data_IF_488221652828
#
_entry.id   IF_488221652828
#
_cell.length_a   1.000
_cell.length_b   1.000
_cell.length_c   1.000
_cell.angle_alpha   90.00
_cell.angle_beta   90.00
_cell.angle_gamma   90.00
#
_symmetry.space_group_name_H-M   'P 1'
#
loop_
_entity.id
_entity.type
_entity.pdbx_description
1 polymer ?
#
# COMPACT_ATOMS: atom_id res chain seq x y z
N UNK A 1 31.67 41.26 53.30
CA UNK A 1 30.28 41.04 53.76
C UNK A 1 29.80 39.38 52.61
N UNK A 2 29.33 38.55 52.99
CA UNK A 2 28.27 37.83 53.65
C UNK A 2 27.13 38.34 51.73
N UNK A 3 26.20 37.98 51.38
CA UNK A 3 25.59 36.17 51.55
C UNK A 3 25.21 36.20 50.33
N UNK A 4 24.46 34.90 49.91
CA UNK A 4 25.01 33.34 50.06
C UNK A 4 24.13 32.63 48.99
N UNK A 5 24.21 31.25 49.08
CA UNK A 5 24.29 30.54 47.78
C UNK A 5 22.72 30.38 48.09
N UNK A 6 21.88 29.75 47.01
CA UNK A 6 20.67 29.52 47.23
C UNK A 6 20.40 28.47 46.27
N UNK A 7 20.44 27.23 46.53
CA UNK A 7 20.31 26.08 45.36
C UNK A 7 18.62 26.06 45.30
N UNK A 8 17.96 26.44 44.03
CA UNK A 8 16.20 25.77 44.14
C UNK A 8 16.47 25.04 43.61
N UNK A 9 16.76 23.25 43.96
CA UNK A 9 16.32 22.57 43.28
C UNK A 9 14.71 22.12 43.72
N UNK A 10 14.22 22.42 42.01
CA UNK A 10 12.97 22.07 41.75
C UNK A 10 13.41 20.34 40.87
N UNK A 11 12.61 19.38 41.76
CA UNK A 11 12.39 18.63 40.63
C UNK A 11 10.65 18.75 40.73
N UNK A 12 9.93 18.70 39.76
CA UNK A 12 9.12 18.35 38.76
C UNK A 12 9.21 17.04 38.12
N UNK A 13 7.64 16.37 38.06
CA UNK A 13 7.61 15.47 37.79
C UNK A 13 7.46 15.19 36.01
N UNK A 14 8.15 13.64 36.20
CA UNK A 14 7.71 12.96 34.62
C UNK A 14 6.51 12.86 34.21
N UNK A 15 6.12 13.75 33.53
CA UNK A 15 4.85 13.34 32.78
C UNK A 15 4.79 12.81 31.54
N UNK A 16 5.27 11.88 31.24
CA UNK A 16 5.10 10.97 30.40
C UNK A 16 3.92 11.28 30.02
N UNK A 17 3.53 12.04 28.84
CA UNK A 17 2.06 12.15 27.75
C UNK A 17 2.50 10.62 26.85
N UNK A 18 2.24 9.72 27.26
CA UNK A 18 1.52 9.07 26.21
C UNK A 18 0.85 9.60 25.47
N UNK A 19 1.11 10.22 24.53
CA UNK A 19 0.26 10.76 22.72
C UNK A 19 -0.30 9.67 22.31
N UNK A 20 -1.00 8.90 22.30
CA UNK A 20 -2.00 7.75 22.08
C UNK A 20 -2.51 8.87 20.63
N UNK A 21 -1.37 8.69 19.41
CA UNK A 21 -2.35 9.05 18.24
C UNK A 21 -3.44 8.48 17.92
N UNK A 22 -4.54 9.14 17.94
CA UNK A 22 -5.80 7.88 17.75
C UNK A 22 -5.75 7.79 16.48
N UNK A 23 -6.05 6.55 15.87
CA UNK A 23 -6.41 5.83 14.59
C UNK A 23 -6.90 6.86 13.71
N UNK A 24 -5.81 7.28 12.68
CA UNK A 24 -7.18 8.45 11.86
C UNK A 24 -7.00 7.25 10.82
N UNK A 25 -8.73 6.95 10.69
CA UNK A 25 -9.00 6.20 9.27
C UNK A 25 -8.44 6.85 8.25
N UNK A 26 -7.32 6.34 8.00
CA UNK A 26 -7.07 7.08 6.57
C UNK A 26 -7.27 6.47 5.15
N UNK A 27 -8.08 7.18 4.34
CA UNK A 27 -8.34 7.25 2.81
C UNK A 27 -6.41 7.05 1.80
N UNK A 28 -5.68 7.47 3.20
CA UNK A 28 -4.41 7.43 2.53
C UNK A 28 -3.57 5.90 2.50
N UNK A 29 -4.50 5.20 2.63
CA UNK A 29 -3.57 3.60 2.82
C UNK A 29 -3.94 3.24 1.74
N UNK A 30 -4.96 3.23 0.49
CA UNK A 30 -4.74 2.70 -0.21
C UNK A 30 -3.71 2.62 -2.02
N UNK A 31 -3.18 2.11 -1.66
CA UNK A 31 -1.69 2.27 -2.05
C UNK A 31 -1.80 2.39 -3.84
N UNK A 32 -3.11 2.37 -4.12
CA UNK A 32 -3.47 2.73 -5.70
C UNK A 32 -3.56 4.18 -5.85
N UNK A 33 -3.98 5.10 -5.18
CA UNK A 33 -3.98 6.16 -4.88
C UNK A 33 -2.93 6.90 -5.20
N UNK A 34 -1.67 6.64 -4.76
CA UNK A 34 -0.48 6.84 -4.49
C UNK A 34 0.62 6.58 -6.06
N UNK A 35 -0.14 6.11 -7.29
CA UNK A 35 0.32 6.07 -8.36
C UNK A 35 -0.28 6.54 -9.38
N UNK A 36 0.44 6.81 -10.33
CA UNK A 36 -0.76 6.85 -11.42
C UNK A 36 -1.23 5.85 -12.10
N UNK A 37 -2.34 6.07 -12.78
CA UNK A 37 -3.19 5.04 -13.51
C UNK A 37 -2.92 5.11 -15.17
N UNK A 38 -2.76 3.93 -16.19
CA UNK A 38 -3.19 3.83 -17.37
C UNK A 38 -4.35 3.34 -17.93
N UNK A 39 -4.81 4.01 -19.12
CA UNK A 39 -6.22 4.00 -19.35
C UNK A 39 -6.29 2.89 -20.66
N UNK A 40 -6.83 2.38 -20.70
CA UNK A 40 -7.44 1.22 -21.64
C UNK A 40 -6.18 -0.46 -22.05
N UNK A 41 -5.51 -0.53 -20.76
CA UNK A 41 -4.74 -1.22 -20.85
C UNK A 41 -4.51 -2.51 -19.36
N UNK A 42 -4.03 -3.37 -19.85
CA UNK A 42 -3.56 -4.38 -18.47
C UNK A 42 -2.36 -5.05 -19.00
N UNK A 43 -1.49 -5.56 -17.49
CA UNK A 43 -1.13 -6.50 -17.61
C UNK A 43 -1.38 -8.09 -17.84
N UNK A 44 -1.15 -8.75 -18.90
CA UNK A 44 -1.65 -10.38 -19.46
C UNK A 44 -0.51 -11.40 -18.59
N UNK A 45 -0.68 -12.21 -18.24
CA UNK A 45 0.13 -13.59 -18.08
C UNK A 45 0.94 -13.81 -18.54
N UNK A 46 1.83 -13.10 -19.45
CA UNK A 46 2.79 -12.88 -19.85
C UNK A 46 3.83 -11.44 -19.61
N UNK A 47 3.27 -10.71 -18.59
CA UNK A 47 4.42 -9.57 -18.32
C UNK A 47 3.91 -8.78 -19.55
N UNK A 48 3.27 -8.99 -20.35
CA UNK A 48 2.72 -8.18 -21.46
C UNK A 48 1.92 -7.01 -21.08
N UNK A 49 2.46 -5.62 -21.17
CA UNK A 49 0.82 -4.48 -21.25
C UNK A 49 0.43 -4.17 -22.68
N UNK A 50 -0.81 -5.51 -22.78
CA UNK A 50 -1.20 -5.08 -23.53
C UNK A 50 -2.97 -3.76 -23.47
N UNK A 51 -3.14 -3.54 -24.94
CA UNK A 51 -4.68 -2.85 -25.33
C UNK A 51 -5.79 -3.46 -24.43
N UNK A 52 -6.30 -2.92 -23.76
CA UNK A 52 -8.11 -3.41 -23.69
C UNK A 52 -8.70 -2.43 -22.83
N UNK A 53 -9.79 -2.21 -23.76
CA UNK A 53 -10.96 -0.93 -23.67
C UNK A 53 -11.69 -0.83 -22.14
N UNK A 54 -11.48 -2.06 -21.46
CA UNK A 54 -12.73 -1.79 -20.63
C UNK A 54 -11.17 -2.47 -19.20
N UNK A 55 -9.97 -1.90 -19.24
CA UNK A 55 -9.49 -2.19 -18.47
C UNK A 55 -8.36 -0.90 -17.78
N UNK A 56 -7.94 -0.71 -16.84
CA UNK A 56 -7.14 0.10 -15.59
C UNK A 56 -5.84 -0.38 -15.38
N UNK A 57 -4.71 0.00 -16.08
CA UNK A 57 -3.42 -0.51 -15.24
C UNK A 57 -2.88 0.23 -14.56
N UNK A 58 -2.18 -0.17 -12.98
CA UNK A 58 -1.48 0.99 -12.72
C UNK A 58 -0.54 1.07 -13.53
N UNK A 59 0.56 2.07 -12.69
CA UNK A 59 2.04 1.55 -12.50
C UNK A 59 2.73 0.91 -11.50
N UNK A 60 3.41 0.86 -11.48
CA UNK A 60 4.69 -0.19 -10.34
C UNK A 60 4.06 0.51 -9.08
N UNK A 61 3.50 -0.73 -8.08
CA UNK A 61 3.60 -0.11 -6.53
C UNK A 61 4.40 -0.59 -6.28
N UNK A 62 5.49 -0.03 -4.88
CA UNK A 62 6.09 -1.04 -4.50
C UNK A 62 5.14 -1.83 -3.19
N UNK A 63 6.06 -3.05 -2.82
CA UNK A 63 5.56 -4.13 -2.31
C UNK A 63 5.97 -5.06 -1.39
N UNK A 64 6.35 -5.39 -0.18
CA UNK A 64 6.66 -6.20 0.70
C UNK A 64 6.35 -7.61 0.87
N UNK A 65 7.16 -8.85 0.25
CA UNK A 65 6.49 -9.89 0.52
C UNK A 65 6.01 -10.46 2.34
N UNK A 66 6.86 -9.77 3.36
CA UNK A 66 6.28 -10.33 4.52
C UNK A 66 5.37 -9.53 5.06
N UNK A 67 4.73 -8.64 4.36
CA UNK A 67 3.30 -8.22 4.44
C UNK A 67 1.46 -8.90 3.86
N UNK A 68 0.75 -8.55 4.29
CA UNK A 68 -0.30 -8.96 3.95
C UNK A 68 -1.20 -8.14 3.37
N UNK A 69 -1.60 -8.14 2.18
CA UNK A 69 -2.48 -7.15 1.31
C UNK A 69 -3.74 -7.63 0.62
N UNK A 70 -5.07 -6.85 0.51
CA UNK A 70 -6.07 -7.11 0.03
C UNK A 70 -6.47 -6.31 -0.82
N UNK A 71 -6.98 -6.90 -1.91
CA UNK A 71 -8.10 -6.15 -3.19
C UNK A 71 -9.37 -6.05 -3.15
N UNK A 72 -9.79 -4.84 -3.32
CA UNK A 72 -11.67 -4.76 -2.88
C UNK A 72 -12.44 -5.12 -3.88
N UNK A 73 -11.78 -5.26 -5.16
CA UNK A 73 -12.18 -6.18 -6.75
C UNK A 73 -11.49 -6.66 -7.08
N UNK A 74 -12.42 -7.33 -8.46
CA UNK A 74 -11.49 -8.59 -9.04
C UNK A 74 -10.39 -7.78 -9.74
N UNK A 75 -9.10 -8.49 -9.94
CA UNK A 75 -8.32 -7.92 -10.10
C UNK A 75 -7.17 -8.59 -10.86
N UNK A 76 -6.21 -7.95 -11.67
CA UNK A 76 -4.96 -8.86 -11.74
C UNK A 76 -3.84 -8.74 -11.25
N UNK A 77 -3.12 -9.14 -10.42
CA UNK A 77 -1.98 -8.82 -9.56
C UNK A 77 -1.11 -9.15 -10.77
N UNK A 78 -0.19 -8.49 -11.34
CA UNK A 78 1.17 -8.57 -11.77
C UNK A 78 2.23 -8.22 -10.77
N UNK A 79 3.26 -9.31 -10.52
CA UNK A 79 4.31 -9.46 -9.83
C UNK A 79 5.47 -9.05 -10.50
N UNK A 80 6.50 -8.48 -9.85
CA UNK A 80 7.58 -7.67 -10.84
C UNK A 80 8.97 -8.08 -9.63
N UNK A 81 10.03 -8.42 -9.99
CA UNK A 81 11.03 -7.55 -9.36
C UNK A 81 12.16 -6.87 -9.92
N UNK A 82 11.99 -5.22 -10.08
CA UNK A 82 12.16 -4.31 -10.51
C UNK A 82 11.49 -4.20 -12.15
N UNK A 83 12.15 -4.86 -13.18
CA UNK A 83 12.00 -4.81 -14.38
C UNK A 83 11.80 -6.17 -15.10
N UNK A 84 11.98 -7.36 -13.73
CA UNK A 84 11.78 -8.88 -14.20
C UNK A 84 10.18 -8.93 -13.93
N UNK A 85 9.44 -9.55 -14.82
CA UNK A 85 7.86 -10.37 -14.38
C UNK A 85 8.21 -11.61 -13.66
N UNK A 86 7.33 -11.82 -13.08
CA UNK A 86 7.08 -13.48 -12.03
C UNK A 86 5.88 -13.89 -12.54
N UNK A 87 5.02 -13.59 -12.59
CA UNK A 87 3.81 -13.86 -12.93
C UNK A 87 2.62 -13.05 -12.89
N UNK A 88 1.46 -13.32 -13.27
CA UNK A 88 -0.04 -12.67 -12.86
C UNK A 88 -1.00 -13.51 -12.41
N UNK A 89 -1.47 -12.96 -11.24
CA UNK A 89 -2.57 -13.87 -10.88
C UNK A 89 -3.76 -13.19 -10.82
N UNK A 90 -5.12 -13.92 -10.91
CA UNK A 90 -6.53 -13.42 -11.13
C UNK A 90 -6.90 -13.33 -9.47
N UNK A 91 -7.72 -12.40 -9.04
CA UNK A 91 -8.61 -12.50 -7.87
C UNK A 91 -10.01 -12.52 -8.60
N UNK A 92 -11.27 -12.92 -7.99
CA UNK A 92 -12.19 -12.80 -8.94
C UNK A 92 -13.23 -12.74 -7.61
N UNK A 93 -12.99 -13.25 -6.39
CA UNK A 93 -13.92 -13.66 -5.17
C UNK A 93 -13.85 -12.33 -3.78
N UNK A 94 -13.62 -11.35 -4.57
CA UNK A 94 -13.42 -10.26 -3.88
C UNK A 94 -14.13 -9.24 -2.60
N UNK A 95 -13.74 -8.80 -1.58
CA UNK A 95 -12.36 -8.62 -0.87
C UNK A 95 -11.46 -9.92 -0.65
N UNK A 96 -10.40 -9.80 -1.12
CA UNK A 96 -9.15 -11.02 -0.86
C UNK A 96 -7.89 -10.69 -0.23
N UNK A 97 -7.22 -11.36 0.57
CA UNK A 97 -6.00 -11.21 0.69
C UNK A 97 -4.90 -12.05 -0.48
N UNK A 98 -4.35 -11.22 -1.26
CA UNK A 98 -3.32 -11.46 -2.15
C UNK A 98 -2.05 -12.15 -2.12
N UNK A 99 -1.76 -13.58 -3.16
CA UNK A 99 -0.85 -14.84 -2.95
C UNK A 99 0.73 -13.68 -2.30
N UNK A 100 0.99 -13.89 -1.04
CA UNK A 100 2.72 -13.84 -1.13
C UNK A 100 3.19 -14.00 -2.22
N UNK A 101 4.51 -13.58 -2.70
CA UNK A 101 5.67 -13.57 -3.62
C UNK A 101 6.86 -13.59 -3.26
N UNK A 102 7.72 -14.53 -2.29
CA UNK A 102 8.99 -13.99 -1.57
C UNK A 102 10.03 -12.92 -3.03
N UNK A 103 9.76 -13.29 -4.09
CA UNK A 103 10.91 -13.04 -5.33
C UNK A 103 10.46 -11.30 -5.39
N UNK A 104 9.31 -11.00 -5.30
CA UNK A 104 8.51 -9.45 -5.59
C UNK A 104 8.91 -8.29 -4.90
N UNK A 105 9.17 -7.36 -5.71
CA UNK A 105 9.16 -5.91 -4.89
C UNK A 105 8.49 -4.98 -5.23
N UNK A 106 7.69 -5.34 -6.58
CA UNK A 106 6.34 -4.30 -6.94
C UNK A 106 5.41 -5.44 -7.20
N UNK A 107 4.34 -4.83 -7.77
CA UNK A 107 2.93 -5.06 -8.43
C UNK A 107 2.50 -3.99 -9.16
N UNK A 108 1.77 -4.45 -10.45
CA UNK A 108 1.19 -3.92 -10.93
C UNK A 108 -0.02 -4.29 -11.74
N UNK A 109 -1.26 -3.81 -10.92
CA UNK A 109 -2.91 -4.03 -10.79
C UNK A 109 -3.35 -3.77 -12.25
N UNK A 110 -3.94 -4.77 -12.65
CA UNK A 110 -4.78 -4.75 -14.34
C UNK A 110 -6.58 -4.51 -13.33
N UNK A 111 -7.69 -3.65 -13.47
CA UNK A 111 -8.48 -3.97 -13.07
C UNK A 111 -9.73 -3.72 -14.28
N UNK A 112 -11.18 -3.73 -14.09
CA UNK A 112 -12.45 -3.24 -14.70
C UNK A 112 -12.47 -2.10 -14.38
N UNK A 113 -12.77 -0.85 -15.54
CA UNK A 113 -13.51 0.85 -15.54
C UNK A 113 -14.02 0.54 -14.64
N UNK A 114 -15.18 -0.44 -14.55
CA UNK A 114 -15.90 -0.37 -13.73
C UNK A 114 -15.83 -0.08 -12.48
N UNK A 115 -14.80 -0.56 -11.71
CA UNK A 115 -14.18 -0.50 -10.61
C UNK A 115 -13.52 0.41 -10.05
N UNK A 116 -13.06 1.10 -10.62
CA UNK A 116 -12.22 2.38 -11.28
C UNK A 116 -12.85 3.36 -9.07
N UNK A 117 -13.72 3.22 -8.98
CA UNK A 117 -14.57 4.18 -7.58
C UNK A 117 -14.17 3.82 -6.71
N UNK A 118 -14.23 2.46 -6.73
CA UNK A 118 -14.21 1.01 -5.51
C UNK A 118 -12.86 0.72 -4.82
N UNK A 119 -12.13 0.48 -5.95
CA UNK A 119 -10.81 -0.51 -6.21
C UNK A 119 -9.67 0.05 -4.68
N UNK A 120 -8.56 -1.07 -4.50
CA UNK A 120 -8.18 -0.69 -3.47
C UNK A 120 -7.59 -1.79 -3.30
N UNK A 121 -6.14 -1.53 -2.97
CA UNK A 121 -4.86 -2.30 -2.95
C UNK A 121 -4.86 -1.76 -1.48
N UNK A 122 -4.64 -2.75 0.07
CA UNK A 122 -4.68 -1.89 1.43
C UNK A 122 -3.81 -3.19 1.84
N UNK A 123 -2.00 -2.51 2.45
CA UNK A 123 -1.17 -3.14 3.66
C UNK A 123 -2.21 -3.64 4.64
N UNK A 124 -2.31 -4.63 5.29
CA UNK A 124 -2.99 -5.39 6.70
C UNK A 124 -1.94 -5.45 8.01
N UNK A 125 -2.31 -5.23 8.84
CA UNK A 125 -1.49 -5.75 10.22
C UNK A 125 -2.08 -6.66 10.92
#
# INVERSE_FOLDING_TARGET
>A
MHSKQVKFSIFIALIILLSACNGENNSNDNLINKVNIIEDRWVNYKGTSENNKAMIQSQFIPYNPEKDYEVSSDTYVSYFNGEEFIKTELYEDTPEIISAVEEADGVILSFNKSNRNGMQLVEIE
#
